data_IF_613529396192
#
_entry.id   IF_613529396192
#
_cell.length_a   1.000
_cell.length_b   1.000
_cell.length_c   1.000
_cell.angle_alpha   90.00
_cell.angle_beta   90.00
_cell.angle_gamma   90.00
#
_symmetry.space_group_name_H-M   'P 1'
#
loop_
_entity.id
_entity.type
_entity.pdbx_description
1 polymer ?
#
# COMPACT_ATOMS: atom_id res chain seq x y z
N UNK A 1 50.49 -10.15 -36.26
CA UNK A 1 48.94 -9.48 -36.76
C UNK A 1 47.87 -9.71 -35.95
N UNK A 2 47.95 -9.48 -34.51
CA UNK A 2 47.38 -7.78 -34.29
C UNK A 2 46.05 -7.85 -34.71
N UNK A 3 45.31 -7.58 -33.39
CA UNK A 3 43.67 -7.08 -33.26
C UNK A 3 42.72 -8.53 -32.96
N UNK A 4 41.95 -7.89 -31.87
CA UNK A 4 41.78 -7.11 -31.06
C UNK A 4 40.83 -8.04 -29.79
N UNK A 5 41.20 -7.06 -28.87
CA UNK A 5 40.29 -7.30 -27.81
C UNK A 5 39.19 -6.19 -27.85
N UNK A 6 37.63 -7.25 -27.81
CA UNK A 6 36.53 -6.12 -27.71
C UNK A 6 35.65 -6.57 -26.78
N UNK A 7 36.06 -6.46 -25.58
CA UNK A 7 35.28 -5.58 -24.54
C UNK A 7 34.25 -6.09 -24.20
N UNK A 8 33.72 -6.70 -22.99
CA UNK A 8 32.13 -6.94 -22.54
C UNK A 8 32.18 -5.78 -22.80
N UNK A 9 30.38 -5.69 -22.20
CA UNK A 9 29.51 -4.90 -21.99
C UNK A 9 28.35 -3.94 -22.91
N UNK A 10 27.28 -4.98 -22.57
CA UNK A 10 26.26 -3.72 -22.81
C UNK A 10 24.98 -4.39 -22.27
N UNK A 11 24.30 -3.62 -20.93
CA UNK A 11 22.49 -3.78 -20.89
C UNK A 11 21.91 -4.45 -20.62
N UNK A 12 22.27 -4.94 -19.88
CA UNK A 12 20.69 -5.68 -18.74
C UNK A 12 19.94 -4.07 -18.27
N UNK A 13 19.31 -3.21 -18.79
CA UNK A 13 18.97 -2.20 -18.40
C UNK A 13 17.79 -3.21 -17.57
N UNK A 14 17.72 -2.95 -16.52
CA UNK A 14 17.07 -3.32 -15.61
C UNK A 14 16.39 -2.04 -15.32
N UNK A 15 15.13 -1.69 -15.55
CA UNK A 15 13.92 -0.76 -15.42
C UNK A 15 13.81 -1.00 -14.30
N UNK A 16 14.61 -0.47 -13.49
CA UNK A 16 13.80 -0.34 -12.02
C UNK A 16 12.86 0.82 -12.44
N UNK A 17 11.71 0.34 -12.09
CA UNK A 17 10.46 1.37 -12.31
C UNK A 17 10.21 1.11 -10.99
N UNK A 18 10.58 2.54 -10.52
CA UNK A 18 10.83 2.53 -9.13
C UNK A 18 8.89 2.98 -9.12
N UNK A 19 8.36 2.56 -8.10
CA UNK A 19 6.58 2.26 -8.02
C UNK A 19 6.96 3.04 -6.92
N UNK A 20 6.64 4.25 -6.79
CA UNK A 20 6.75 5.14 -5.76
C UNK A 20 5.26 4.91 -5.70
N UNK A 21 5.37 3.29 -4.81
CA UNK A 21 4.26 3.60 -3.17
C UNK A 21 3.61 4.71 -2.93
N UNK A 22 3.01 5.55 -3.23
CA UNK A 22 2.14 6.10 -2.99
C UNK A 22 1.71 5.94 -2.27
N UNK A 23 1.75 5.57 -0.50
CA UNK A 23 1.21 4.62 0.46
C UNK A 23 -0.55 5.73 0.68
N UNK A 24 -1.21 4.68 0.34
CA UNK A 24 -2.76 5.31 0.07
C UNK A 24 -3.87 4.79 1.40
N UNK A 25 -3.83 5.30 2.24
CA UNK A 25 -5.02 5.18 3.47
C UNK A 25 -6.66 4.87 2.55
N UNK A 26 -7.41 3.98 2.62
CA UNK A 26 -8.14 3.19 2.15
C UNK A 26 -9.61 3.70 3.29
N UNK A 27 -10.68 4.03 2.93
CA UNK A 27 -11.85 3.59 3.62
C UNK A 27 -13.14 3.62 2.39
N UNK A 28 -14.03 2.85 3.53
CA UNK A 28 -15.38 2.88 2.77
C UNK A 28 -16.80 3.26 3.66
N UNK A 29 -17.25 3.41 3.64
CA UNK A 29 -18.93 3.77 3.88
C UNK A 29 -19.37 3.17 5.53
N UNK A 30 -19.08 1.93 5.55
CA UNK A 30 -19.17 1.11 6.32
C UNK A 30 -17.91 0.59 7.39
N UNK A 31 -17.04 1.12 6.97
CA UNK A 31 -15.66 1.64 7.61
C UNK A 31 -15.19 1.86 9.47
N UNK A 32 -16.33 1.33 9.97
CA UNK A 32 -16.50 1.48 11.05
C UNK A 32 -16.54 0.66 12.67
N UNK A 33 -16.20 0.37 13.64
CA UNK A 33 -16.12 0.04 15.08
C UNK A 33 -16.59 0.87 15.80
N UNK A 34 -17.87 0.69 16.67
CA UNK A 34 -17.68 1.47 17.67
C UNK A 34 -17.86 2.55 18.04
N UNK A 35 -18.07 3.32 16.50
CA UNK A 35 -17.83 4.96 16.86
C UNK A 35 -16.84 5.34 16.16
N UNK A 36 -16.04 4.39 16.28
CA UNK A 36 -14.21 4.84 15.48
C UNK A 36 -14.33 4.31 14.03
N UNK A 37 -13.79 5.35 13.03
CA UNK A 37 -13.90 4.66 11.89
C UNK A 37 -12.43 4.42 11.92
N UNK A 38 -12.61 3.10 10.40
CA UNK A 38 -11.75 2.37 10.29
C UNK A 38 -10.92 2.33 8.88
N UNK A 39 -9.60 3.28 9.01
CA UNK A 39 -8.76 3.44 7.94
C UNK A 39 -7.55 2.47 7.57
N UNK A 40 -7.78 2.02 6.17
CA UNK A 40 -6.22 1.13 6.25
C UNK A 40 -5.46 1.90 4.96
N UNK A 41 -3.97 1.53 5.45
CA UNK A 41 -2.86 2.27 4.92
C UNK A 41 -2.48 0.79 4.37
N UNK A 42 -2.32 1.45 2.67
CA UNK A 42 -1.82 0.17 1.97
C UNK A 42 -0.81 0.98 0.85
N UNK A 43 0.32 0.00 0.50
CA UNK A 43 1.27 0.50 -0.72
C UNK A 43 0.73 1.13 -1.82
N UNK A 44 -0.44 1.35 -2.45
CA UNK A 44 -1.15 1.77 -3.74
C UNK A 44 -2.23 1.57 -3.57
N UNK A 45 -2.95 1.63 -4.51
CA UNK A 45 -4.86 1.69 -4.54
C UNK A 45 -4.91 0.60 -5.87
N UNK A 46 -3.85 -0.39 -5.83
CA UNK A 46 -4.18 -1.24 -6.60
C UNK A 46 -5.66 -1.96 -6.23
N UNK A 47 -6.17 -2.74 -7.35
CA UNK A 47 -7.17 -3.88 -7.05
C UNK A 47 -6.86 -4.45 -5.79
N UNK A 48 -5.65 -5.41 -5.80
CA UNK A 48 -5.28 -6.21 -4.75
C UNK A 48 -5.02 -5.89 -3.26
N UNK A 49 -4.07 -4.42 -3.39
CA UNK A 49 -4.38 -3.52 -2.64
C UNK A 49 -5.86 -3.14 -1.82
N UNK A 50 -6.64 -2.67 -2.57
CA UNK A 50 -8.19 -2.27 -1.92
C UNK A 50 -8.90 -4.14 -1.40
N UNK A 51 -8.57 -5.18 -2.24
CA UNK A 51 -9.08 -6.32 -1.53
C UNK A 51 -8.06 -6.22 -0.09
N UNK A 52 -6.89 -6.33 -0.20
CA UNK A 52 -6.28 -6.38 1.36
C UNK A 52 -6.76 -5.28 2.20
N UNK A 53 -6.96 -4.12 2.08
CA UNK A 53 -7.59 -2.97 2.98
C UNK A 53 -9.01 -3.30 3.54
N UNK A 54 -9.57 -4.44 2.56
CA UNK A 54 -11.33 -4.49 2.84
C UNK A 54 -11.25 -6.01 3.73
N UNK A 55 -10.22 -6.33 3.80
CA UNK A 55 -9.79 -7.80 4.50
C UNK A 55 -9.19 -7.57 5.85
N UNK A 56 -8.24 -6.38 5.97
CA UNK A 56 -7.97 -5.69 7.58
C UNK A 56 -9.02 -5.16 7.90
N UNK A 57 -9.82 -4.49 7.03
CA UNK A 57 -10.99 -3.71 7.44
C UNK A 57 -11.98 -4.82 7.95
N UNK A 58 -12.40 -6.20 7.74
CA UNK A 58 -13.35 -6.73 7.69
C UNK A 58 -12.87 -7.79 9.29
N UNK A 59 -11.58 -8.02 9.50
CA UNK A 59 -10.82 -8.18 10.74
C UNK A 59 -10.49 -7.55 11.96
N UNK A 60 -10.72 -6.07 11.77
CA UNK A 60 -10.93 -5.22 12.63
C UNK A 60 -12.31 -4.97 13.23
N UNK A 61 -13.26 -4.87 12.45
CA UNK A 61 -14.92 -4.57 12.45
C UNK A 61 -15.58 -6.08 13.32
N UNK A 62 -14.54 -6.96 12.56
CA UNK A 62 -15.10 -8.72 13.40
C UNK A 62 -16.30 -8.88 11.70
N UNK A 63 -16.70 -7.93 10.77
CA UNK A 63 -17.90 -8.27 10.28
C UNK A 63 -17.49 -8.19 9.00
N UNK A 64 -17.69 -8.32 7.80
CA UNK A 64 -17.60 -8.18 6.25
C UNK A 64 -17.68 -6.06 6.34
N UNK A 65 -16.63 -5.94 5.74
CA UNK A 65 -16.75 -4.16 5.64
C UNK A 65 -16.84 -4.10 3.91
N UNK A 66 -17.87 -3.02 3.19
CA UNK A 66 -17.52 -2.91 2.31
C UNK A 66 -16.55 -2.53 1.31
N UNK A 67 -16.42 -2.47 -0.15
CA UNK A 67 -15.60 -2.06 -0.80
C UNK A 67 -14.63 -0.25 -0.90
N UNK A 68 -13.74 -0.37 -0.42
CA UNK A 68 -12.83 0.96 -0.26
C UNK A 68 -13.72 1.81 -1.33
N UNK A 69 -14.00 2.92 -1.08
CA UNK A 69 -14.74 4.12 -1.85
C UNK A 69 -13.70 5.42 -1.94
N UNK A 70 -13.23 5.20 -0.80
CA UNK A 70 -12.17 6.54 -0.69
C UNK A 70 -10.58 6.55 -0.58
N UNK A 71 -10.05 7.29 -1.10
CA UNK A 71 -8.19 7.20 -1.03
C UNK A 71 -7.89 8.36 -0.76
N UNK A 72 -7.17 8.69 0.16
CA UNK A 72 -6.01 9.48 0.97
C UNK A 72 -4.66 8.92 0.39
N UNK A 73 -3.54 10.01 0.15
CA UNK A 73 -2.28 10.01 0.32
C UNK A 73 -1.46 10.09 1.21
N UNK A 74 -2.43 10.50 1.94
CA UNK A 74 -1.64 10.85 3.68
C UNK A 74 -1.55 9.68 4.82
N UNK A 75 -0.78 8.74 4.99
CA UNK A 75 -0.85 7.26 5.67
C UNK A 75 -0.37 8.17 7.27
N UNK A 76 -0.02 9.36 7.38
CA UNK A 76 0.89 9.82 8.20
C UNK A 76 0.59 10.44 9.54
N UNK A 77 -1.09 10.49 9.61
CA UNK A 77 -2.02 10.96 10.82
C UNK A 77 -1.98 10.48 12.13
N UNK A 78 -2.03 9.13 11.96
CA UNK A 78 -2.14 7.57 13.22
C UNK A 78 -3.66 7.47 13.04
N UNK A 79 -4.12 8.08 12.09
CA UNK A 79 -5.85 7.59 12.08
C UNK A 79 -5.89 5.96 11.22
N UNK A 80 -4.92 5.63 10.81
CA UNK A 80 -4.60 4.15 9.54
C UNK A 80 -4.07 3.69 10.38
N UNK A 81 -4.95 2.09 10.07
CA UNK A 81 -4.02 0.74 10.43
C UNK A 81 -3.32 0.60 9.03
N UNK A 82 -1.94 -0.65 9.72
CA UNK A 82 -1.52 -1.45 8.39
C UNK A 82 -1.97 -2.45 7.54
N UNK A 83 -1.38 -3.05 7.00
CA UNK A 83 -1.58 -4.23 6.01
C UNK A 83 -1.76 -5.10 6.73
N UNK A 84 -1.28 -4.70 7.85
CA UNK A 84 -1.49 -6.29 8.87
C UNK A 84 -2.86 -6.17 10.22
N UNK A 85 -3.10 -4.72 10.06
CA UNK A 85 -4.17 -4.69 10.61
C UNK A 85 -3.72 -3.87 12.76
N UNK A 86 -2.45 -3.98 12.05
CA UNK A 86 -2.09 -2.73 13.58
C UNK A 86 -1.95 -1.20 13.59
N UNK A 87 -2.28 -0.84 14.64
CA UNK A 87 -2.75 0.76 14.68
C UNK A 87 -1.39 1.58 15.03
N UNK A 88 -0.80 2.58 13.27
CA UNK A 88 0.14 2.93 14.10
C UNK A 88 0.28 3.96 13.94
N UNK A 89 0.14 4.99 15.09
CA UNK A 89 0.59 6.27 14.96
C UNK A 89 1.27 6.69 13.68
N UNK A 90 2.48 6.55 13.68
CA UNK A 90 3.28 6.80 12.56
C UNK A 90 3.81 4.98 11.37
N UNK A 91 3.36 5.67 10.05
CA UNK A 91 3.75 4.68 8.87
C UNK A 91 4.83 5.29 8.60
N UNK A 92 5.62 5.88 9.16
CA UNK A 92 6.97 6.23 8.48
C UNK A 92 8.01 5.17 8.15
N UNK A 93 7.50 4.79 6.79
CA UNK A 93 8.20 3.74 6.03
C UNK A 93 7.39 2.97 5.25
N UNK A 94 5.99 3.38 4.99
CA UNK A 94 5.12 2.93 3.49
C UNK A 94 5.52 4.18 2.63
#
# INVERSE_FOLDING_TARGET
MKALSLVFVSMFAVMMISVQANAKCQYGSDWEKSGKKIVVCTKGDSFSDRKKAQDVCSKIKGSSCSSPSTFSSSCGNGECYDENGTYSYSLSGY
#
